data_IF_128195855115
#
_entry.id   IF_128195855115
#
_cell.length_a   1.000
_cell.length_b   1.000
_cell.length_c   1.000
_cell.angle_alpha   90.00
_cell.angle_beta   90.00
_cell.angle_gamma   90.00
#
_symmetry.space_group_name_H-M   'P 1'
#
loop_
_entity.id
_entity.type
_entity.pdbx_description
1 polymer ?
#
# COMPACT_ATOMS: atom_id res chain seq x y z
N UNK A 1 22.10 24.14 -13.19
CA UNK A 1 21.53 25.04 -13.34
C UNK A 1 21.22 25.95 -14.46
N UNK A 2 21.48 25.84 -15.51
CA UNK A 2 20.88 26.41 -16.69
C UNK A 2 19.99 26.14 -17.32
N UNK A 3 19.24 25.58 -17.02
CA UNK A 3 18.07 24.78 -18.03
C UNK A 3 16.83 24.79 -17.64
N UNK A 4 16.41 25.91 -15.95
CA UNK A 4 15.66 26.18 -15.49
C UNK A 4 15.10 27.41 -15.02
N UNK A 5 16.50 28.10 -15.52
CA UNK A 5 16.38 29.69 -15.02
C UNK A 5 15.89 30.34 -16.63
N UNK A 6 14.60 30.69 -17.06
CA UNK A 6 14.35 31.56 -17.98
C UNK A 6 13.82 32.86 -16.77
N UNK A 7 14.57 34.05 -16.53
CA UNK A 7 14.20 35.18 -15.72
C UNK A 7 13.96 36.26 -15.95
N UNK A 8 12.56 36.37 -15.90
CA UNK A 8 11.94 37.50 -16.01
C UNK A 8 11.72 38.68 -14.94
N UNK A 9 12.77 38.18 -13.83
CA UNK A 9 12.86 38.90 -12.52
C UNK A 9 14.10 38.89 -12.03
N UNK A 10 14.64 39.98 -11.64
CA UNK A 10 16.25 39.94 -11.05
C UNK A 10 16.27 39.03 -9.55
N UNK A 11 15.43 38.28 -9.63
CA UNK A 11 15.39 37.50 -8.22
C UNK A 11 15.52 35.91 -9.12
N UNK A 12 16.72 35.03 -8.64
CA UNK A 12 16.72 33.42 -9.40
C UNK A 12 15.77 32.93 -8.68
N UNK A 13 15.25 32.39 -9.64
CA UNK A 13 13.81 31.03 -9.04
C UNK A 13 14.86 30.12 -9.27
N UNK A 14 14.24 29.06 -8.22
CA UNK A 14 15.31 27.56 -8.12
C UNK A 14 13.59 26.79 -7.80
N UNK A 15 14.00 25.58 -8.44
CA UNK A 15 13.22 24.53 -8.82
C UNK A 15 13.16 23.86 -7.31
N UNK A 16 11.68 23.07 -7.13
CA UNK A 16 11.74 22.37 -5.90
C UNK A 16 13.25 21.31 -6.21
N UNK A 17 13.17 20.75 -6.90
CA UNK A 17 14.06 19.36 -6.80
C UNK A 17 15.46 20.00 -7.20
N UNK A 18 15.83 20.97 -7.19
CA UNK A 18 17.05 22.15 -6.81
C UNK A 18 17.28 22.24 -5.34
N UNK A 19 16.15 22.87 -4.68
CA UNK A 19 16.24 23.12 -3.29
C UNK A 19 16.52 21.54 -2.56
N UNK A 20 15.49 20.45 -3.04
CA UNK A 20 15.98 19.29 -2.39
C UNK A 20 17.18 18.68 -2.86
N UNK A 21 17.86 18.58 -3.95
CA UNK A 21 18.98 18.27 -4.38
C UNK A 21 20.11 18.96 -3.44
N UNK A 22 19.87 20.15 -2.51
CA UNK A 22 20.44 20.55 -1.70
C UNK A 22 20.94 19.81 -0.54
N UNK A 23 20.17 18.91 0.00
CA UNK A 23 19.93 18.16 1.26
C UNK A 23 20.71 16.50 0.55
N UNK A 24 20.85 16.39 -0.42
CA UNK A 24 21.32 14.97 -0.74
C UNK A 24 22.86 15.18 -0.88
N UNK A 25 23.78 14.12 -0.61
CA UNK A 25 25.01 13.91 -0.99
C UNK A 25 25.40 14.03 -2.03
N UNK A 26 26.46 14.51 -2.35
CA UNK A 26 27.34 14.75 -3.49
C UNK A 26 27.88 13.48 -4.13
N UNK A 27 27.89 12.61 -3.41
CA UNK A 27 28.59 11.33 -4.25
C UNK A 27 27.10 10.26 -4.26
N UNK A 28 25.69 10.50 -4.10
CA UNK A 28 24.76 9.84 -4.50
C UNK A 28 24.50 9.47 -5.71
N UNK A 29 24.32 8.39 -6.09
CA UNK A 29 23.46 8.13 -7.93
C UNK A 29 22.32 6.88 -7.75
N UNK A 30 21.23 7.00 -8.02
CA UNK A 30 19.90 6.54 -7.62
C UNK A 30 19.10 6.82 -8.58
N UNK A 31 18.84 5.14 -9.24
CA UNK A 31 17.65 5.33 -10.43
C UNK A 31 16.51 4.40 -9.92
N UNK A 32 15.06 4.95 -9.27
CA UNK A 32 14.11 3.97 -8.86
C UNK A 32 13.24 4.38 -9.93
N UNK A 33 11.75 4.00 -9.47
CA UNK A 33 10.04 4.08 -10.17
C UNK A 33 9.47 4.83 -8.64
N UNK A 34 9.13 5.64 -8.80
CA UNK A 34 8.46 6.37 -8.16
C UNK A 34 7.09 5.53 -7.86
N UNK A 35 6.58 6.01 -6.42
CA UNK A 35 5.47 5.33 -6.20
C UNK A 35 3.74 5.51 -6.99
N UNK A 36 3.82 6.13 -7.97
CA UNK A 36 3.27 7.10 -8.37
C UNK A 36 2.85 6.22 -10.27
N UNK A 37 5.02 5.30 -10.00
CA UNK A 37 5.07 4.83 -11.11
C UNK A 37 3.74 3.71 -12.20
N UNK A 38 3.47 3.93 -13.33
CA UNK A 38 2.22 3.24 -13.72
C UNK A 38 2.75 1.91 -14.42
N UNK A 39 2.46 0.85 -13.77
CA UNK A 39 3.26 -0.58 -14.50
C UNK A 39 2.77 -0.84 -16.02
N UNK A 40 1.27 -0.11 -16.48
CA UNK A 40 0.57 -0.55 -17.67
C UNK A 40 1.56 0.01 -18.94
N UNK A 41 1.88 1.31 -18.25
CA UNK A 41 2.54 2.11 -19.35
C UNK A 41 4.15 1.71 -20.00
N UNK A 42 4.78 2.03 -20.67
CA UNK A 42 5.64 2.30 -21.08
C UNK A 42 6.74 2.93 -20.38
N UNK A 43 8.11 2.68 -20.29
CA UNK A 43 8.77 3.04 -19.70
C UNK A 43 8.69 4.66 -19.97
N UNK A 44 8.90 4.89 -21.74
CA UNK A 44 9.47 6.34 -21.98
C UNK A 44 8.22 6.94 -21.67
N UNK A 45 6.52 6.62 -21.86
CA UNK A 45 5.56 7.45 -21.09
C UNK A 45 5.61 7.86 -19.79
N UNK A 46 5.88 6.92 -19.08
CA UNK A 46 6.11 7.01 -17.82
C UNK A 46 7.43 7.91 -17.18
N UNK A 47 8.46 8.36 -18.37
CA UNK A 47 9.56 9.40 -18.13
C UNK A 47 9.36 10.83 -18.54
N UNK A 48 8.24 10.61 -19.67
CA UNK A 48 7.95 11.81 -19.45
C UNK A 48 6.69 12.01 -19.07
N UNK A 49 5.96 11.34 -18.02
CA UNK A 49 5.24 11.99 -16.80
C UNK A 49 5.97 12.15 -15.85
N UNK A 50 7.56 11.94 -15.59
CA UNK A 50 8.02 12.46 -14.42
C UNK A 50 8.10 11.53 -13.42
N UNK A 51 8.10 9.61 -13.58
CA UNK A 51 7.00 9.12 -12.83
C UNK A 51 8.75 8.20 -12.62
N UNK A 52 9.83 8.65 -13.00
CA UNK A 52 10.71 7.93 -12.38
C UNK A 52 12.26 8.88 -11.78
N UNK A 53 12.34 8.22 -10.58
CA UNK A 53 13.36 9.54 -9.64
C UNK A 53 14.85 8.96 -10.95
N UNK A 54 15.67 9.86 -10.82
CA UNK A 54 17.06 9.99 -11.20
C UNK A 54 17.76 11.00 -10.90
N UNK A 55 18.50 10.33 -9.60
CA UNK A 55 19.89 11.46 -8.66
C UNK A 55 21.05 10.70 -9.33
N UNK A 56 21.57 11.93 -9.88
CA UNK A 56 23.18 12.18 -10.46
C UNK A 56 23.73 12.81 -9.50
N UNK A 57 24.95 12.23 -8.83
CA UNK A 57 26.24 13.27 -7.92
C UNK A 57 25.21 14.30 -7.47
N UNK A 58 23.92 13.62 -6.92
CA UNK A 58 23.53 14.27 -5.18
C UNK A 58 22.59 15.08 -6.12
N UNK A 59 22.35 15.26 -7.63
CA UNK A 59 21.50 16.32 -7.99
C UNK A 59 20.34 15.52 -8.87
N UNK A 60 18.77 16.07 -8.27
CA UNK A 60 17.78 14.98 -8.57
C UNK A 60 17.29 15.72 -9.67
N UNK A 61 17.59 14.91 -10.76
CA UNK A 61 17.40 15.38 -12.33
C UNK A 61 15.59 15.10 -12.64
N UNK A 62 14.93 14.08 -12.21
CA UNK A 62 13.69 13.70 -12.76
C UNK A 62 12.80 13.15 -11.45
N UNK A 63 11.23 12.98 -11.07
CA UNK A 63 11.05 12.12 -10.45
C UNK A 63 10.00 13.12 -9.23
N UNK A 64 9.38 12.52 -8.09
CA UNK A 64 8.84 13.44 -7.68
C UNK A 64 9.55 12.88 -6.21
N UNK A 65 9.35 13.33 -5.08
CA UNK A 65 9.60 12.98 -3.82
C UNK A 65 8.44 12.11 -3.37
N UNK A 66 8.53 10.86 -2.68
CA UNK A 66 7.14 10.15 -2.51
C UNK A 66 7.49 9.32 -1.58
N UNK A 67 6.52 8.18 -1.42
CA UNK A 67 6.18 7.21 0.04
C UNK A 67 8.10 6.01 -0.71
N UNK A 68 8.48 5.81 -1.86
CA UNK A 68 9.74 5.29 -2.46
C UNK A 68 10.95 5.37 -1.77
N UNK A 69 10.72 7.08 -2.05
CA UNK A 69 11.80 7.87 -1.62
C UNK A 69 12.28 8.15 -0.20
N UNK A 70 11.24 8.43 0.82
CA UNK A 70 11.87 8.66 2.03
C UNK A 70 11.33 7.80 2.98
N UNK A 71 10.28 6.70 2.78
CA UNK A 71 9.66 6.02 3.76
C UNK A 71 10.63 5.50 4.76
N UNK A 72 10.33 5.13 6.02
CA UNK A 72 11.10 4.03 6.73
C UNK A 72 11.57 2.84 6.54
N UNK A 73 10.42 1.99 5.54
CA UNK A 73 10.62 0.68 5.41
C UNK A 73 10.79 -0.01 3.70
N UNK A 74 10.80 1.50 2.77
CA UNK A 74 11.10 1.39 1.48
C UNK A 74 11.92 2.37 0.66
N UNK A 75 12.19 3.83 1.60
CA UNK A 75 12.71 4.85 0.83
C UNK A 75 14.37 4.46 0.39
N UNK A 76 14.37 4.76 -0.84
CA UNK A 76 15.56 4.57 -1.63
C UNK A 76 16.68 5.43 -1.40
N UNK A 77 16.21 6.48 -1.12
CA UNK A 77 17.42 7.72 -0.66
C UNK A 77 17.80 7.58 0.60
N UNK A 78 16.85 7.24 1.51
CA UNK A 78 17.17 7.04 2.80
C UNK A 78 17.84 6.09 3.22
N UNK A 79 17.73 4.84 2.63
CA UNK A 79 18.75 3.73 3.14
C UNK A 79 19.96 3.67 2.19
N UNK A 80 19.56 4.72 1.24
CA UNK A 80 21.45 4.99 0.51
C UNK A 80 22.23 6.05 1.22
N UNK A 81 21.76 6.86 2.12
CA UNK A 81 22.21 8.12 2.67
C UNK A 81 22.69 7.30 4.22
N UNK A 82 21.86 6.05 4.49
CA UNK A 82 22.54 5.61 5.66
C UNK A 82 23.56 4.48 5.61
N UNK A 83 23.50 3.79 4.05
CA UNK A 83 24.60 3.37 3.34
C UNK A 83 25.83 4.23 3.54
N UNK A 84 25.99 5.41 2.71
CA UNK A 84 27.23 6.13 2.17
C UNK A 84 27.62 6.50 3.57
N UNK A 85 27.34 7.59 4.58
CA UNK A 85 27.33 7.96 5.55
C UNK A 85 26.94 7.80 6.91
N UNK A 86 26.18 6.86 7.01
CA UNK A 86 25.49 6.55 8.58
C UNK A 86 24.57 6.51 9.11
N UNK A 87 24.19 6.01 10.18
CA UNK A 87 23.07 6.57 10.65
C UNK A 87 22.59 8.03 11.01
N UNK A 88 24.02 8.74 11.60
CA UNK A 88 23.14 9.71 12.15
C UNK A 88 23.31 10.85 11.06
N UNK A 89 24.22 10.75 9.72
CA UNK A 89 23.96 11.47 8.76
C UNK A 89 22.12 11.07 8.10
N UNK A 90 21.56 9.87 8.49
CA UNK A 90 20.36 9.74 8.02
C UNK A 90 19.11 10.64 8.42
N UNK A 91 19.41 10.53 10.01
CA UNK A 91 18.58 11.44 10.74
C UNK A 91 19.09 12.90 10.51
N UNK A 92 20.83 13.36 10.89
CA UNK A 92 20.13 14.71 9.93
C UNK A 92 19.25 15.17 8.58
N UNK A 93 19.64 14.66 7.52
CA UNK A 93 18.36 14.35 6.30
C UNK A 93 16.89 14.42 6.76
N UNK A 94 16.71 13.49 7.62
CA UNK A 94 15.58 13.32 8.08
C UNK A 94 15.11 14.83 8.37
N UNK A 95 15.57 15.21 9.80
CA UNK A 95 15.13 16.47 10.04
C UNK A 95 15.18 18.01 9.43
N UNK A 96 16.46 17.78 8.29
CA UNK A 96 15.98 18.91 7.22
C UNK A 96 15.69 18.83 5.99
N UNK A 97 14.90 17.55 5.59
CA UNK A 97 13.73 17.19 4.78
C UNK A 97 11.92 18.07 5.24
N UNK A 98 11.76 17.68 6.74
CA UNK A 98 11.31 17.81 7.89
C UNK A 98 11.05 19.03 7.48
N UNK A 99 11.80 19.85 8.12
CA UNK A 99 11.72 21.28 8.15
C UNK A 99 11.54 21.91 7.00
N UNK A 100 12.20 21.48 5.87
CA UNK A 100 12.01 21.69 3.93
C UNK A 100 10.65 21.89 3.87
N UNK A 101 10.02 20.44 4.28
CA UNK A 101 8.21 19.78 3.76
C UNK A 101 7.45 21.47 4.85
N UNK A 102 7.71 21.61 5.58
CA UNK A 102 7.04 22.31 6.42
C UNK A 102 7.10 23.74 6.32
N UNK A 103 8.40 24.25 5.96
CA UNK A 103 8.64 25.54 4.94
C UNK A 103 7.76 25.45 4.17
N UNK A 104 7.84 24.65 3.27
CA UNK A 104 7.14 24.80 1.39
C UNK A 104 5.54 24.91 1.93
N UNK A 105 4.60 23.93 2.56
CA UNK A 105 3.73 24.05 2.90
C UNK A 105 3.48 25.33 4.23
N UNK A 106 4.33 25.97 4.56
CA UNK A 106 3.99 27.22 5.13
C UNK A 106 3.48 28.10 4.08
N UNK A 107 4.32 28.14 3.11
CA UNK A 107 4.24 29.03 1.61
C UNK A 107 2.89 28.92 0.89
N UNK A 108 2.75 27.55 0.66
CA UNK A 108 1.68 27.12 -0.31
C UNK A 108 0.51 26.99 0.21
N UNK A 109 0.31 26.49 0.98
CA UNK A 109 -0.94 26.15 1.56
C UNK A 109 -1.43 24.14 1.43
N UNK A 110 -2.02 23.60 2.28
CA UNK A 110 -2.69 22.82 1.49
C UNK A 110 -3.97 22.44 2.23
N UNK A 111 -4.92 21.99 2.05
CA UNK A 111 -6.37 21.99 2.40
C UNK A 111 -7.35 21.06 1.38
N UNK A 112 -7.79 19.70 1.88
CA UNK A 112 -8.80 19.52 1.63
C UNK A 112 -10.09 19.45 2.11
N UNK A 113 -11.29 19.97 1.05
CA UNK A 113 -12.54 20.05 1.46
C UNK A 113 -13.48 19.23 0.74
N UNK A 114 -14.79 19.00 1.17
CA UNK A 114 -15.81 17.87 0.61
C UNK A 114 -15.42 18.21 -1.22
N UNK A 115 -15.01 19.04 -1.71
CA UNK A 115 -15.84 19.40 -3.53
C UNK A 115 -14.27 18.58 -3.58
N UNK A 116 -13.17 18.63 -2.90
CA UNK A 116 -12.27 17.45 -3.60
C UNK A 116 -12.08 16.09 -4.10
N UNK A 117 -13.70 15.75 -3.77
CA UNK A 117 -14.14 14.47 -4.25
C UNK A 117 -15.49 14.40 -4.97
N UNK A 118 -15.48 15.76 -5.42
CA UNK A 118 -16.54 16.31 -6.43
C UNK A 118 -16.13 15.34 -7.99
N UNK A 119 -16.83 14.48 -8.63
CA UNK A 119 -16.38 13.74 -10.09
C UNK A 119 -17.80 14.26 -10.69
N UNK A 120 -17.64 14.82 -12.23
CA UNK A 120 -17.95 15.08 -13.03
C UNK A 120 -19.51 13.96 -13.31
N UNK A 121 -20.73 14.74 -13.62
CA UNK A 121 -21.66 13.94 -13.87
C UNK A 121 -21.09 12.67 -14.99
N UNK A 122 -20.56 12.68 -16.01
CA UNK A 122 -19.87 11.69 -16.99
C UNK A 122 -19.61 11.01 -16.52
N UNK A 123 -18.82 11.01 -15.22
CA UNK A 123 -18.29 10.17 -14.74
C UNK A 123 -19.30 8.90 -13.87
N UNK A 124 -20.03 9.92 -13.13
CA UNK A 124 -20.66 9.10 -12.22
C UNK A 124 -21.87 8.71 -13.42
N UNK A 125 -22.23 8.35 -14.34
CA UNK A 125 -23.04 7.88 -15.38
C UNK A 125 -22.06 6.75 -15.40
N UNK A 126 -20.65 6.71 -15.89
CA UNK A 126 -19.89 5.61 -16.55
C UNK A 126 -20.17 4.57 -15.32
N UNK A 127 -20.00 5.13 -14.08
CA UNK A 127 -19.65 4.14 -12.65
C UNK A 127 -21.09 3.86 -12.44
N UNK A 128 -22.31 4.59 -12.59
CA UNK A 128 -23.59 4.10 -12.56
C UNK A 128 -23.60 2.31 -13.23
N UNK A 129 -23.27 2.94 -14.97
CA UNK A 129 -23.17 1.66 -15.74
C UNK A 129 -22.51 0.49 -15.45
N UNK A 130 -21.04 0.58 -15.16
CA UNK A 130 -20.40 -0.44 -14.40
C UNK A 130 -20.91 -1.11 -13.30
N UNK A 131 -21.64 -0.18 -12.55
CA UNK A 131 -22.52 -1.42 -11.15
C UNK A 131 -24.04 -1.85 -11.53
N UNK A 132 -24.65 -1.19 -12.56
CA UNK A 132 -25.49 -2.16 -13.15
C UNK A 132 -25.27 -3.04 -14.17
N UNK A 133 -24.11 -3.37 -15.11
CA UNK A 133 -23.51 -4.06 -15.71
C UNK A 133 -23.24 -5.13 -14.91
N UNK A 134 -22.77 -5.03 -13.59
CA UNK A 134 -21.82 -6.00 -12.57
C UNK A 134 -23.03 -6.90 -11.78
N UNK A 135 -24.34 -5.87 -11.40
CA UNK A 135 -25.49 -6.31 -10.75
C UNK A 135 -26.19 -7.35 -11.61
N UNK A 136 -25.87 -7.26 -12.93
CA UNK A 136 -26.70 -8.32 -14.25
C UNK A 136 -26.11 -9.19 -14.40
N UNK A 137 -24.71 -9.28 -14.19
CA UNK A 137 -23.27 -10.31 -14.20
C UNK A 137 -23.95 -11.47 -12.80
N UNK A 138 -23.85 -10.66 -11.75
CA UNK A 138 -24.38 -11.52 -10.46
C UNK A 138 -25.65 -12.16 -10.65
N UNK A 139 -26.92 -11.71 -11.12
CA UNK A 139 -28.19 -12.13 -11.31
C UNK A 139 -27.17 -13.39 -12.22
N UNK A 140 -26.48 -13.56 -13.80
CA UNK A 140 -26.76 -14.37 -14.17
C UNK A 140 -26.05 -15.66 -13.46
N UNK A 141 -24.91 -15.56 -12.13
CA UNK A 141 -24.02 -16.55 -11.84
C UNK A 141 -25.18 -17.00 -10.68
N UNK A 142 -26.28 -16.26 -10.23
CA UNK A 142 -26.95 -16.38 -9.42
C UNK A 142 -27.94 -17.78 -9.48
N UNK A 143 -28.75 -17.06 -10.88
CA UNK A 143 -29.41 -17.64 -11.99
C UNK A 143 -28.81 -18.89 -12.23
N UNK A 144 -27.51 -19.15 -12.70
CA UNK A 144 -26.50 -20.51 -13.01
C UNK A 144 -26.52 -21.30 -11.58
N UNK A 145 -26.16 -20.64 -10.79
CA UNK A 145 -26.47 -21.49 -9.37
C UNK A 145 -27.68 -22.37 -8.86
N UNK A 146 -29.08 -21.54 -9.23
CA UNK A 146 -30.17 -22.44 -8.90
C UNK A 146 -30.94 -23.36 -9.80
N UNK A 147 -29.80 -22.94 -11.29
CA UNK A 147 -29.86 -24.00 -11.99
C UNK A 147 -29.00 -25.23 -12.34
N UNK A 148 -28.44 -25.19 -11.13
CA UNK A 148 -27.13 -26.55 -10.99
C UNK A 148 -26.12 -26.68 -12.20
N UNK A 149 -25.91 -25.09 -12.48
CA UNK A 149 -25.22 -25.15 -13.68
C UNK A 149 -23.72 -24.86 -13.69
N UNK A 150 -23.68 -24.13 -12.35
CA UNK A 150 -22.49 -23.77 -11.51
C UNK A 150 -21.09 -24.81 -11.13
N UNK A 151 -20.16 -24.48 -12.39
CA UNK A 151 -18.92 -25.76 -11.75
C UNK A 151 -18.36 -25.18 -10.14
N UNK A 152 -18.05 -26.29 -9.51
CA UNK A 152 -16.97 -26.30 -8.33
C UNK A 152 -15.56 -25.82 -8.87
N UNK A 153 -15.25 -24.76 -8.14
CA UNK A 153 -13.83 -24.61 -8.27
C UNK A 153 -12.88 -26.08 -7.28
N UNK A 154 -11.96 -26.52 -8.19
CA UNK A 154 -10.81 -27.04 -7.24
C UNK A 154 -11.15 -26.92 -5.81
N UNK A 155 -11.11 -28.21 -5.11
CA UNK A 155 -11.13 -28.04 -3.46
C UNK A 155 -12.35 -26.90 -2.64
N UNK A 156 -13.29 -26.36 -3.55
CA UNK A 156 -14.37 -25.81 -2.93
C UNK A 156 -15.74 -26.72 -3.20
N UNK A 157 -17.16 -26.02 -2.20
CA UNK A 157 -17.82 -26.39 -2.38
C UNK A 157 -19.00 -25.88 -3.66
N UNK A 158 -20.18 -25.83 -4.66
CA UNK A 158 -20.89 -25.06 -5.19
C UNK A 158 -20.93 -23.75 -4.64
N UNK A 159 -21.69 -23.49 -3.80
CA UNK A 159 -22.14 -22.16 -2.29
C UNK A 159 -20.71 -21.76 -2.36
N UNK A 160 -19.54 -21.75 -2.34
CA UNK A 160 -18.49 -21.35 -1.54
C UNK A 160 -17.90 -20.58 -3.11
N UNK A 161 -17.84 -21.56 -3.95
CA UNK A 161 -17.74 -21.40 -5.71
C UNK A 161 -18.08 -19.79 -6.26
N UNK A 162 -20.04 -20.13 -6.28
CA UNK A 162 -20.58 -18.83 -6.27
C UNK A 162 -20.23 -17.47 -5.24
N UNK A 163 -19.76 -17.68 -3.91
CA UNK A 163 -19.20 -16.50 -3.11
C UNK A 163 -17.70 -15.93 -3.60
N UNK A 164 -17.18 -16.73 -4.01
CA UNK A 164 -15.66 -16.17 -4.58
C UNK A 164 -16.37 -15.26 -5.64
N UNK A 165 -16.62 -16.30 -6.69
CA UNK A 165 -17.30 -15.08 -8.12
C UNK A 165 -17.55 -14.03 -8.21
N UNK A 166 -19.17 -14.00 -7.20
CA UNK A 166 -19.33 -13.02 -6.90
C UNK A 166 -19.04 -11.87 -6.74
N UNK A 167 -18.33 -12.10 -5.39
CA UNK A 167 -17.30 -11.13 -4.39
C UNK A 167 -16.04 -10.70 -5.58
N UNK A 168 -15.72 -11.23 -6.45
CA UNK A 168 -14.43 -10.85 -7.36
C UNK A 168 -15.28 -9.74 -8.40
N UNK A 169 -16.79 -10.46 -9.04
CA UNK A 169 -17.22 -9.33 -9.62
C UNK A 169 -17.53 -7.98 -8.89
N UNK A 170 -17.38 -7.81 -7.91
CA UNK A 170 -18.20 -7.01 -7.25
C UNK A 170 -17.30 -6.26 -6.72
N UNK A 171 -15.52 -6.83 -6.43
CA UNK A 171 -14.43 -6.13 -6.14
C UNK A 171 -13.99 -5.41 -7.23
N UNK A 172 -14.05 -6.28 -8.79
CA UNK A 172 -13.88 -5.46 -9.96
C UNK A 172 -14.20 -3.83 -10.10
N UNK A 173 -16.00 -3.94 -10.02
CA UNK A 173 -16.84 -2.96 -10.25
C UNK A 173 -16.16 -1.24 -9.01
N UNK A 174 -15.76 -2.40 -7.84
CA UNK A 174 -15.32 -1.67 -7.23
C UNK A 174 -14.29 -0.32 -7.19
N UNK A 175 -13.29 -1.86 -7.54
CA UNK A 175 -11.46 -1.13 -8.25
C UNK A 175 -11.96 -0.47 -9.25
N UNK A 176 -12.88 -0.74 -10.48
CA UNK A 176 -12.96 0.28 -11.79
C UNK A 176 -13.46 1.63 -11.67
N UNK A 177 -14.51 1.65 -10.64
CA UNK A 177 -15.11 2.93 -9.90
C UNK A 177 -14.03 4.07 -9.40
N UNK A 178 -13.07 3.17 -8.86
CA UNK A 178 -11.88 3.69 -8.27
C UNK A 178 -10.81 4.28 -9.25
N UNK A 179 -10.86 4.26 -10.36
CA UNK A 179 -10.09 3.90 -11.55
C UNK A 179 -10.54 5.60 -12.16
N UNK A 180 -11.65 5.30 -12.25
CA UNK A 180 -12.93 6.31 -12.94
C UNK A 180 -12.71 7.60 -12.12
N UNK A 181 -13.17 7.58 -10.99
CA UNK A 181 -13.33 8.95 -9.78
C UNK A 181 -11.85 9.16 -9.57
N UNK A 182 -10.48 8.28 -9.72
CA UNK A 182 -9.65 8.87 -9.98
C UNK A 182 -7.89 9.73 -10.70
N UNK A 183 -9.18 9.36 -11.91
CA UNK A 183 -9.03 9.63 -13.53
C UNK A 183 -9.45 10.89 -13.24
N UNK A 184 -10.45 11.58 -13.30
CA UNK A 184 -11.25 12.59 -13.00
C UNK A 184 -10.84 13.69 -11.76
N UNK A 185 -10.98 13.29 -10.56
CA UNK A 185 -10.01 14.06 -9.92
C UNK A 185 -8.87 14.97 -9.96
N UNK A 186 -7.93 14.07 -11.13
CA UNK A 186 -6.73 14.71 -11.29
C UNK A 186 -5.50 14.53 -10.80
N UNK A 187 -4.51 14.97 -11.16
CA UNK A 187 -3.42 15.00 -9.91
C UNK A 187 -3.19 17.06 -9.14
N UNK A 188 -3.59 17.82 -9.90
CA UNK A 188 -3.96 18.96 -8.96
C UNK A 188 -4.93 19.07 -7.51
N UNK A 189 -5.45 17.72 -7.63
CA UNK A 189 -6.02 17.60 -6.35
C UNK A 189 -5.32 17.00 -5.17
N UNK A 190 -5.35 17.62 -3.68
CA UNK A 190 -4.46 17.61 -2.79
C UNK A 190 -4.53 16.11 -1.83
N UNK A 191 -5.42 15.72 -2.36
CA UNK A 191 -6.00 14.41 -1.73
C UNK A 191 -5.55 13.21 -2.42
N UNK A 192 -6.09 13.31 -4.04
CA UNK A 192 -5.24 12.52 -4.79
C UNK A 192 -3.15 12.17 -4.36
N UNK A 193 -2.90 13.32 -4.34
CA UNK A 193 -1.27 13.62 -4.03
C UNK A 193 -0.98 13.04 -2.78
N UNK A 194 -1.80 13.45 -1.34
CA UNK A 194 -1.52 12.67 -0.31
C UNK A 194 -1.64 10.84 -0.77
N UNK A 195 -2.89 10.26 -1.27
CA UNK A 195 -2.80 8.67 -1.61
C UNK A 195 -1.99 8.62 -2.67
N UNK A 196 -1.25 9.41 -3.39
CA UNK A 196 -0.70 8.69 -4.61
C UNK A 196 1.00 8.67 -4.18
N UNK A 197 1.12 9.72 -3.48
CA UNK A 197 2.34 9.91 -2.78
C UNK A 197 2.74 8.29 -1.49
N UNK A 198 2.03 8.08 -1.69
CA UNK A 198 2.11 6.73 0.08
C UNK A 198 2.00 7.78 1.32
N UNK A 199 1.89 9.27 1.15
CA UNK A 199 1.54 10.13 2.40
C UNK A 199 0.49 9.80 3.29
N UNK A 200 -0.82 9.75 3.04
CA UNK A 200 -1.56 9.27 4.01
C UNK A 200 -2.76 8.73 2.92
N UNK A 201 -3.61 7.86 3.48
CA UNK A 201 -4.78 7.15 2.83
C UNK A 201 -4.40 6.61 1.50
N UNK A 202 -5.54 6.35 0.98
CA UNK A 202 -5.11 5.33 -0.38
C UNK A 202 -6.05 5.87 -1.27
N UNK A 203 -5.66 5.32 -2.79
CA UNK A 203 -6.94 5.54 -3.64
C UNK A 203 -8.08 5.05 -3.53
N UNK A 204 -7.88 4.21 -2.82
CA UNK A 204 -9.44 3.05 -2.27
C UNK A 204 -9.97 3.72 -1.45
N UNK A 205 -10.06 4.88 -0.39
CA UNK A 205 -10.36 5.93 0.33
C UNK A 205 -11.27 6.97 -0.56
N UNK A 206 -10.70 7.28 -1.62
CA UNK A 206 -11.11 8.31 -2.50
C UNK A 206 -11.97 7.63 -3.54
N UNK A 207 -12.18 6.22 -3.56
CA UNK A 207 -12.77 5.94 -4.60
C UNK A 207 -14.48 5.48 -3.72
N UNK A 208 -14.34 5.47 -2.11
CA UNK A 208 -15.63 5.35 -1.24
C UNK A 208 -16.30 6.63 -1.15
N UNK A 209 -15.48 7.53 -1.00
CA UNK A 209 -16.09 9.09 -0.41
C UNK A 209 -16.18 9.75 -2.05
N UNK A 210 -15.65 9.31 -3.22
CA UNK A 210 -16.40 9.96 -4.88
C UNK A 210 -17.35 8.87 -5.60
N UNK A 211 -17.05 7.54 -5.64
CA UNK A 211 -17.16 6.85 -6.42
C UNK A 211 -18.42 5.42 -6.09
N UNK A 212 -17.81 4.50 -5.07
CA UNK A 212 -18.53 3.50 -4.56
C UNK A 212 -18.25 2.82 -3.41
N UNK A 213 -18.65 2.41 -2.49
CA UNK A 213 -18.40 2.16 -1.19
C UNK A 213 -18.08 0.58 -1.36
N UNK A 214 -18.84 0.27 -2.31
CA UNK A 214 -18.39 -1.64 -2.82
C UNK A 214 -19.36 -2.40 -1.96
N UNK A 215 -18.91 -3.69 -2.14
CA UNK A 215 -19.27 -4.97 -1.20
C UNK A 215 -18.77 -5.10 0.40
N UNK A 216 -19.44 -5.04 1.05
CA UNK A 216 -19.38 -4.73 2.34
C UNK A 216 -19.24 -6.59 2.85
N UNK A 217 -18.27 -7.19 3.99
CA UNK A 217 -17.83 -8.52 3.96
C UNK A 217 -17.74 -7.87 5.58
N UNK A 218 -18.30 -9.48 6.12
CA UNK A 218 -18.16 -9.85 7.39
C UNK A 218 -17.49 -11.68 7.88
N UNK A 219 -16.27 -11.31 8.26
CA UNK A 219 -15.07 -12.03 8.80
C UNK A 219 -14.84 -12.83 6.97
N UNK A 220 -14.39 -12.12 5.82
CA UNK A 220 -14.45 -12.22 4.78
C UNK A 220 -15.73 -12.92 3.98
N UNK A 221 -16.44 -12.97 4.29
CA UNK A 221 -17.65 -13.32 3.20
C UNK A 221 -19.05 -12.37 3.45
N UNK A 222 -19.59 -12.60 1.99
CA UNK A 222 -21.14 -11.15 1.84
C UNK A 222 -21.53 -11.66 3.45
N UNK A 223 -22.37 -10.43 3.49
CA UNK A 223 -23.54 -10.41 4.33
C UNK A 223 -24.55 -11.54 4.87
N UNK A 224 -24.35 -12.76 5.68
CA UNK A 224 -25.31 -14.06 5.43
C UNK A 224 -26.72 -13.54 6.74
N UNK A 225 -26.09 -12.92 7.89
CA UNK A 225 -26.48 -13.11 9.35
C UNK A 225 -27.53 -11.86 9.29
N UNK A 226 -28.85 -12.34 10.21
CA UNK A 226 -29.46 -11.82 10.36
C UNK A 226 -30.95 -12.09 11.02
N UNK A 227 -31.76 -12.24 9.49
CA UNK A 227 -33.32 -13.51 10.00
C UNK A 227 -32.71 -14.79 9.57
N UNK A 228 -33.60 -15.46 9.40
CA UNK A 228 -33.35 -16.52 8.86
C UNK A 228 -33.56 -16.80 7.73
N UNK A 229 -32.84 -17.26 7.13
CA UNK A 229 -32.34 -17.10 5.58
C UNK A 229 -32.04 -16.48 5.06
N UNK A 230 -32.05 -15.02 5.28
CA UNK A 230 -32.13 -13.47 4.57
C UNK A 230 -31.31 -12.93 5.82
N UNK A 231 -30.74 -11.35 5.31
CA UNK A 231 -30.27 -10.19 5.91
C UNK A 231 -31.04 -9.61 6.62
N UNK A 232 -32.42 -8.84 6.28
CA UNK A 232 -33.27 -7.70 6.65
C UNK A 232 -34.54 -8.63 6.18
N UNK A 233 -35.60 -7.81 7.32
CA UNK A 233 -36.99 -8.31 6.64
C UNK A 233 -37.72 -8.12 5.47
N UNK A 234 -37.23 -7.17 4.92
CA UNK A 234 -37.76 -6.82 3.03
C UNK A 234 -37.44 -7.64 1.93
N UNK A 235 -36.04 -8.29 2.39
CA UNK A 235 -35.63 -9.12 1.26
C UNK A 235 -36.21 -10.64 1.25
N UNK A 236 -36.63 -11.11 0.11
CA UNK A 236 -36.57 -12.28 0.48
C UNK A 236 -35.82 -13.37 0.83
N UNK A 237 -36.55 -15.06 1.40
CA UNK A 237 -35.92 -15.63 1.82
C UNK A 237 -35.03 -16.15 0.79
N UNK A 238 -33.51 -15.98 1.33
CA UNK A 238 -32.77 -17.21 0.50
C UNK A 238 -32.21 -16.00 -1.14
N UNK A 239 -32.73 -15.21 -0.32
CA UNK A 239 -31.67 -14.37 -1.82
C UNK A 239 -30.55 -13.88 -2.02
N UNK A 240 -29.66 -14.40 -3.00
CA UNK A 240 -28.43 -14.55 -3.02
C UNK A 240 -28.19 -13.09 -3.84
N UNK A 241 -29.10 -11.97 -4.42
CA UNK A 241 -28.04 -10.98 -4.86
C UNK A 241 -27.74 -10.08 -4.13
N UNK A 242 -27.10 -9.07 -5.67
CA UNK A 242 -26.04 -8.15 -4.49
C UNK A 242 -26.18 -7.46 -3.12
N UNK A 243 -27.36 -6.79 -3.55
CA UNK A 243 -28.31 -6.15 -2.34
C UNK A 243 -28.49 -6.40 -1.18
N UNK A 244 -28.93 -7.88 -1.46
CA UNK A 244 -29.41 -8.32 -0.22
C UNK A 244 -28.42 -9.04 0.45
N UNK A 245 -26.76 -9.54 0.00
CA UNK A 245 -25.67 -9.93 0.67
C UNK A 245 -24.78 -8.61 0.76
N UNK A 246 -25.30 -7.18 0.93
CA UNK A 246 -24.57 -5.94 1.47
C UNK A 246 -23.83 -5.10 0.41
N UNK A 247 -23.87 -5.41 -0.67
CA UNK A 247 -23.43 -4.51 -1.65
C UNK A 247 -24.10 -2.97 -1.32
N UNK A 248 -22.97 -2.04 -1.80
CA UNK A 248 -23.40 -0.72 -1.41
C UNK A 248 -22.81 -0.10 -2.52
N UNK A 249 -23.91 0.48 -3.63
CA UNK A 249 -23.26 1.36 -5.09
C UNK A 249 -23.07 2.39 -4.43
N UNK A 250 -23.62 3.44 -3.42
CA UNK A 250 -23.47 5.05 -3.27
C UNK A 250 -22.12 4.78 -2.73
N UNK A 251 -21.73 6.42 -2.96
CA UNK A 251 -20.74 6.71 -2.29
C UNK A 251 -21.08 7.53 -0.57
N UNK A 252 -19.57 7.96 -0.07
CA UNK A 252 -19.97 8.86 1.17
C UNK A 252 -20.59 9.90 0.90
N UNK A 253 -19.98 10.59 -0.25
CA UNK A 253 -20.61 12.11 -0.62
C UNK A 253 -22.05 12.08 -1.07
N UNK A 254 -22.31 10.91 -1.69
CA UNK A 254 -24.06 10.52 -2.04
C UNK A 254 -24.31 10.51 -1.23
N UNK A 255 -24.06 9.83 -0.03
CA UNK A 255 -24.82 9.39 0.75
C UNK A 255 -25.44 7.76 1.02
N UNK A 256 -25.61 7.47 2.07
CA UNK A 256 -25.89 6.18 1.86
C UNK A 256 -27.24 5.66 2.19
N UNK A 257 -28.41 5.13 1.73
CA UNK A 257 -29.51 4.25 2.03
C UNK A 257 -29.48 3.50 3.47
N UNK A 258 -30.62 3.92 4.28
CA UNK A 258 -30.85 3.52 5.45
C UNK A 258 -30.40 1.94 5.45
N UNK A 259 -30.48 0.72 4.35
CA UNK A 259 -30.35 -0.28 4.06
C UNK A 259 -28.84 -0.62 4.24
N UNK A 260 -27.70 0.28 3.05
CA UNK A 260 -26.53 0.33 2.76
C UNK A 260 -26.03 0.79 3.69
N UNK A 261 -26.38 1.87 4.87
CA UNK A 261 -25.65 2.12 6.19
C UNK A 261 -25.86 0.81 7.27
N UNK A 262 -26.92 0.22 7.09
CA UNK A 262 -26.98 -0.53 8.10
C UNK A 262 -26.27 -1.62 7.56
N UNK A 263 -25.83 -2.40 6.42
CA UNK A 263 -24.46 -3.29 6.26
C UNK A 263 -23.18 -2.54 6.16
N UNK A 264 -22.83 -1.96 5.82
CA UNK A 264 -21.69 -0.25 5.90
C UNK A 264 -21.47 -0.61 7.54
N UNK A 265 -22.34 -0.45 8.30
CA UNK A 265 -22.10 -0.47 10.12
C UNK A 265 -21.49 -2.12 10.44
N UNK A 266 -22.16 -2.76 9.89
CA UNK A 266 -21.40 -4.47 10.37
C UNK A 266 -20.55 -4.40 9.80
N UNK A 267 -20.27 -4.29 8.71
CA UNK A 267 -18.73 -4.07 7.94
C UNK A 267 -17.57 -3.25 9.11
N UNK A 268 -18.08 -2.45 9.18
CA UNK A 268 -17.19 -1.08 9.86
C UNK A 268 -17.29 -1.51 11.63
N UNK A 269 -18.19 -2.09 12.31
CA UNK A 269 -18.23 -2.80 13.56
C UNK A 269 -17.09 -3.88 13.48
N UNK A 270 -16.96 -4.94 12.56
CA UNK A 270 -15.78 -6.17 12.42
C UNK A 270 -14.48 -5.14 12.52
N UNK A 271 -14.27 -4.19 11.33
CA UNK A 271 -12.95 -3.55 11.63
C UNK A 271 -12.69 -3.11 13.00
N UNK A 272 -13.65 -2.37 13.62
CA UNK A 272 -13.56 -1.75 14.85
C UNK A 272 -13.04 -3.02 15.95
N UNK A 273 -13.99 -3.63 16.26
CA UNK A 273 -13.43 -5.18 16.79
C UNK A 273 -12.05 -5.74 17.07
N UNK A 274 -12.21 -6.32 15.43
CA UNK A 274 -10.81 -6.82 15.21
C UNK A 274 -9.71 -5.96 15.72
N UNK A 275 -9.51 -4.85 15.36
CA UNK A 275 -8.55 -3.97 15.83
C UNK A 275 -8.40 -3.51 17.32
N UNK A 276 -9.47 -3.52 18.25
CA UNK A 276 -9.58 -3.70 19.20
C UNK A 276 -8.64 -5.07 19.84
N UNK A 277 -9.46 -5.97 19.62
CA UNK A 277 -8.44 -7.37 20.28
C UNK A 277 -7.72 -7.77 19.52
N UNK A 278 -7.19 -7.45 18.45
CA UNK A 278 -5.50 -7.61 17.81
C UNK A 278 -4.36 -7.09 18.78
N UNK A 279 -4.99 -5.61 19.15
CA UNK A 279 -4.05 -4.60 20.05
C UNK A 279 -3.86 -5.57 21.21
N UNK A 280 -4.92 -5.78 21.86
CA UNK A 280 -4.95 -6.01 23.19
C UNK A 280 -4.50 -8.07 23.40
N UNK A 281 -4.17 -8.35 21.97
CA UNK A 281 -3.77 -10.31 22.10
C UNK A 281 -2.53 -9.66 21.42
N UNK A 282 -2.04 -8.82 20.88
CA UNK A 282 -0.46 -8.71 20.54
C UNK A 282 0.27 -7.86 22.01
N UNK A 283 -0.59 -6.95 22.46
CA UNK A 283 0.14 -7.09 24.05
C UNK A 283 0.21 -7.42 25.07
N UNK A 284 -0.41 -8.69 24.78
CA UNK A 284 -0.31 -10.00 25.82
C UNK A 284 0.72 -10.94 25.22
N UNK A 285 0.97 -10.83 23.97
CA UNK A 285 2.24 -11.75 23.28
C UNK A 285 2.98 -10.90 23.85
N UNK A 286 3.27 -9.78 23.57
CA UNK A 286 4.67 -9.31 23.63
C UNK A 286 5.13 -8.97 24.99
N UNK A 287 4.13 -8.90 26.22
CA UNK A 287 4.23 -8.77 27.86
C UNK A 287 4.96 -10.42 27.77
N UNK A 288 4.32 -11.47 27.64
CA UNK A 288 5.13 -12.84 27.20
C UNK A 288 6.30 -13.01 26.85
N UNK A 289 6.64 -12.32 25.87
CA UNK A 289 7.60 -12.58 25.17
C UNK A 289 8.70 -11.73 25.91
N UNK A 290 8.72 -10.57 26.36
CA UNK A 290 9.49 -9.71 27.18
C UNK A 290 9.92 -10.71 28.26
N UNK A 291 9.01 -10.86 29.04
CA UNK A 291 9.08 -11.97 30.30
C UNK A 291 10.02 -13.18 30.21
N UNK A 292 9.85 -13.65 28.94
CA UNK A 292 10.61 -14.90 28.69
C UNK A 292 12.11 -14.52 28.44
N UNK A 293 12.45 -13.08 27.66
CA UNK A 293 13.57 -13.05 27.12
C UNK A 293 14.22 -12.13 27.85
N UNK A 294 13.97 -11.50 28.64
CA UNK A 294 14.30 -10.58 29.15
C UNK A 294 15.78 -11.03 30.25
N UNK A 295 15.83 -12.18 30.12
CA UNK A 295 17.23 -13.38 31.37
C UNK A 295 18.21 -13.09 30.41
N UNK A 296 17.89 -13.22 28.72
CA UNK A 296 18.79 -14.07 28.07
C UNK A 296 19.51 -13.16 27.39
N UNK A 297 21.31 -13.55 27.04
CA UNK A 297 21.63 -12.36 26.64
C UNK A 297 22.69 -13.37 25.82
N UNK A 298 23.53 -12.40 24.69
CA UNK A 298 24.59 -13.36 23.71
C UNK A 298 25.68 -13.07 24.26
N UNK A 299 26.76 -13.79 24.84
CA UNK A 299 27.91 -14.02 25.05
C UNK A 299 29.27 -13.58 23.60
N UNK A 300 30.11 -13.51 24.04
CA UNK A 300 31.59 -13.25 23.09
C UNK A 300 31.59 -14.79 22.48
N UNK A 301 31.21 -15.72 22.89
CA UNK A 301 31.21 -17.23 22.62
C UNK A 301 30.42 -17.37 21.70
N UNK A 302 29.30 -16.50 21.28
CA UNK A 302 28.09 -16.28 20.27
C UNK A 302 27.38 -17.24 21.15
N UNK A 303 27.49 -17.67 22.42
CA UNK A 303 26.08 -18.58 23.18
C UNK A 303 25.22 -17.60 23.59
N UNK A 304 23.58 -18.25 23.56
CA UNK A 304 22.65 -17.36 24.42
C UNK A 304 22.94 -18.06 25.78
N UNK A 305 23.08 -17.22 27.16
CA UNK A 305 22.81 -17.68 28.47
C UNK A 305 21.88 -16.72 29.03
N UNK A 306 21.42 -17.61 29.94
CA UNK A 306 20.70 -16.66 31.33
C UNK A 306 21.35 -15.86 32.39
N UNK A 307 20.61 -15.42 33.31
CA UNK A 307 20.91 -14.96 34.08
C UNK A 307 21.89 -15.25 34.86
N UNK A 308 22.07 -17.01 35.28
CA UNK A 308 22.59 -18.06 36.09
C UNK A 308 23.41 -18.53 35.28
N UNK A 309 24.04 -17.84 34.05
CA UNK A 309 25.23 -18.44 33.17
C UNK A 309 24.89 -19.68 32.70
N UNK A 310 23.43 -19.96 32.43
CA UNK A 310 23.35 -21.71 31.73
C UNK A 310 22.89 -21.27 30.39
N UNK A 311 23.69 -22.21 29.56
CA UNK A 311 23.44 -22.17 28.09
C UNK A 311 21.74 -22.63 27.39
N UNK A 312 21.51 -21.32 27.13
CA UNK A 312 20.13 -22.00 26.72
C UNK A 312 20.08 -22.01 24.73
N UNK A 313 21.50 -21.84 24.50
CA UNK A 313 21.36 -21.64 22.79
C UNK A 313 22.76 -21.67 22.44
N UNK A 314 23.53 -23.19 22.09
CA UNK A 314 25.04 -22.68 22.12
C UNK A 314 25.19 -22.00 20.44
N UNK A 315 24.56 -21.47 19.60
CA UNK A 315 24.92 -20.49 18.73
C UNK A 315 23.37 -19.84 18.46
N UNK A 316 23.98 -18.37 18.61
CA UNK A 316 22.84 -17.13 18.01
C UNK A 316 22.19 -17.48 17.14
N UNK A 317 20.49 -17.85 16.77
CA UNK A 317 19.83 -17.41 15.96
C UNK A 317 20.21 -18.80 14.97
N UNK A 318 20.95 -20.15 15.60
CA UNK A 318 21.64 -21.00 14.77
C UNK A 318 22.71 -20.35 13.45
N UNK A 319 22.61 -19.64 13.40
CA UNK A 319 23.69 -18.74 12.34
C UNK A 319 24.65 -17.29 12.87
N UNK A 320 24.35 -17.44 13.60
CA UNK A 320 25.34 -16.31 14.62
C UNK A 320 25.05 -14.92 14.07
N UNK A 321 23.95 -14.89 13.19
CA UNK A 321 23.64 -13.49 12.74
C UNK A 321 22.74 -12.66 13.27
N UNK A 322 23.20 -11.18 13.52
CA UNK A 322 22.75 -10.05 13.79
C UNK A 322 21.09 -9.33 13.06
N UNK A 323 20.01 -10.26 13.23
CA UNK A 323 19.51 -9.53 12.79
C UNK A 323 19.74 -7.93 12.18
N UNK A 324 20.25 -7.62 12.77
CA UNK A 324 19.99 -6.38 12.10
C UNK A 324 21.04 -5.06 11.32
N UNK A 325 21.94 -6.34 10.80
CA UNK A 325 23.28 -6.12 10.13
C UNK A 325 22.66 -6.66 8.78
N UNK A 326 21.20 -7.39 8.93
CA UNK A 326 20.75 -8.24 7.59
C UNK A 326 19.96 -7.56 6.81
N UNK A 327 19.95 -7.38 5.39
CA UNK A 327 19.67 -6.47 4.56
C UNK A 327 17.97 -6.88 4.22
N UNK A 328 17.13 -6.55 4.37
CA UNK A 328 15.33 -7.04 3.71
C UNK A 328 15.44 -8.57 4.16
N UNK A 329 15.91 -8.50 5.51
CA UNK A 329 15.60 -9.86 6.61
C UNK A 329 16.78 -10.96 5.63
N UNK A 330 17.27 -10.50 4.99
CA UNK A 330 18.27 -11.95 4.42
C UNK A 330 19.66 -11.72 4.90
N UNK A 331 20.17 -12.97 5.67
CA UNK A 331 21.32 -13.14 6.56
C UNK A 331 22.70 -12.63 5.93
N UNK A 332 22.63 -13.17 4.68
CA UNK A 332 23.84 -12.51 3.64
C UNK A 332 23.06 -11.81 2.52
N UNK A 333 23.14 -10.45 2.03
CA UNK A 333 22.94 -9.98 0.70
C UNK A 333 24.42 -10.42 -0.33
N UNK A 334 24.04 -11.67 -1.16
CA UNK A 334 25.33 -11.53 -1.92
C UNK A 334 25.19 -10.28 -3.08
N UNK A 335 24.02 -10.02 -3.50
CA UNK A 335 24.29 -8.90 -4.57
C UNK A 335 25.51 -7.90 -3.85
N UNK A 336 24.76 -7.09 -2.87
CA UNK A 336 25.65 -6.05 -1.97
C UNK A 336 27.09 -6.37 -1.80
N UNK A 337 27.70 -7.54 -1.41
CA UNK A 337 28.57 -8.07 -1.00
C UNK A 337 29.35 -8.19 -2.43
N UNK A 338 28.62 -8.34 -3.83
CA UNK A 338 29.62 -8.43 -5.06
C UNK A 338 29.91 -7.27 -5.57
N UNK A 339 28.72 -6.08 -5.61
CA UNK A 339 29.11 -4.50 -5.59
C UNK A 339 29.88 -3.88 -5.01
N UNK A 340 30.35 -4.29 -3.27
CA UNK A 340 31.24 -3.86 -2.97
C UNK A 340 32.54 -4.31 -2.86
N UNK A 341 32.41 -5.66 -3.71
CA UNK A 341 33.83 -6.47 -3.92
C UNK A 341 34.13 -5.72 -5.38
N UNK A 342 33.70 -5.96 -6.54
CA UNK A 342 33.32 -5.38 -8.03
C UNK A 342 33.37 -3.73 -8.09
N UNK A 343 33.34 -3.25 -6.96
CA UNK A 343 33.72 -1.81 -6.92
C UNK A 343 32.41 -1.16 -8.29
N UNK A 344 30.93 -1.86 -7.85
CA UNK A 344 29.75 -0.91 -8.31
C UNK A 344 30.18 -1.46 -9.65
N UNK A 345 30.63 -2.35 -10.25
CA UNK A 345 30.05 -3.27 -11.71
C UNK A 345 29.05 -4.25 -11.67
N UNK A 346 27.99 -3.71 -11.55
CA UNK A 346 26.74 -5.07 -11.57
C UNK A 346 26.90 -5.75 -12.87
N UNK A 347 27.28 -7.04 -12.13
CA UNK A 347 27.10 -8.31 -13.27
C UNK A 347 25.25 -8.70 -13.29
N UNK A 348 24.67 -8.53 -14.27
CA UNK A 348 23.36 -9.53 -14.28
C UNK A 348 23.49 -11.08 -14.18
N UNK A 349 23.34 -11.55 -13.28
CA UNK A 349 23.18 -12.99 -13.14
C UNK A 349 21.99 -13.20 -13.34
N UNK A 350 21.75 -13.53 -14.69
CA UNK A 350 20.23 -13.77 -15.27
C UNK A 350 20.06 -15.28 -15.05
N UNK A 351 21.01 -15.95 -14.97
CA UNK A 351 21.23 -17.66 -14.66
C UNK A 351 21.75 -18.10 -13.99
N UNK A 352 21.71 -18.01 -12.51
CA UNK A 352 21.49 -18.73 -11.40
C UNK A 352 20.36 -18.92 -10.19
N UNK A 353 19.19 -19.76 -10.76
CA UNK A 353 18.30 -20.26 -10.15
C UNK A 353 18.95 -21.55 -9.52
N UNK A 354 19.49 -21.40 -8.58
CA UNK A 354 19.99 -22.62 -7.74
C UNK A 354 18.61 -23.61 -7.64
N UNK A 355 18.88 -25.10 -7.99
CA UNK A 355 17.84 -25.51 -8.09
C UNK A 355 17.20 -26.30 -6.30
N UNK A 356 16.10 -25.03 -5.94
CA UNK A 356 15.39 -25.92 -4.56
C UNK A 356 15.40 -27.41 -4.26
N UNK A 357 16.40 -28.02 -3.87
CA UNK A 357 16.30 -29.29 -3.12
C UNK A 357 14.98 -29.12 -2.40
N UNK A 358 13.91 -29.65 -2.67
CA UNK A 358 12.73 -29.47 -1.46
C UNK A 358 13.31 -30.76 -0.63
N UNK A 359 13.88 -30.32 0.91
CA UNK A 359 13.70 -31.38 1.82
C UNK A 359 12.86 -31.72 2.26
N UNK A 360 12.04 -33.04 2.39
CA UNK A 360 11.06 -33.41 3.05
C UNK A 360 11.02 -33.28 4.98
#
# INVERSE_FOLDING_TARGET
MKKYGQSFSRIPRWSGRQIFSVLLPDDMNLKYNASVYFADRTPEENRELDMIVEIVNGNMISGPVDGNSISAFKGQILEEISRLQGADAARDFIDKVTRLAVGALMETGCTTGIDDADVPQDALDQITDAQIAAVKEVDKLVNAYNKGKLQPRPGRSVEETLEVEVMGVLGRVRDKSGEIAGWHLGMDNFAVIMARSGARGSMLNLSQMAGSIGQQAVRGERISRGYERRTLSHFNKGDLGADAKGFVRSSYKSGLSPTEYFFHSMGGREGLVDTAVRTSRSGYMQRRLVNALEDLRVKYDYTVRNTANTVVQFQYGEDSVDPTKSKFGRAIDVDSLIEDVTGGKSVSYTHLTLPTTHCV
#
